data_IF_327383045870
#
_entry.id   IF_327383045870
#
_cell.length_a   1.000
_cell.length_b   1.000
_cell.length_c   1.000
_cell.angle_alpha   90.00
_cell.angle_beta   90.00
_cell.angle_gamma   90.00
#
_symmetry.space_group_name_H-M   'P 1'
#
loop_
_entity.id
_entity.type
_entity.pdbx_description
1 polymer ?
#
# COMPACT_ATOMS: atom_id res chain seq x y z
N UNK A 1 -22.33 8.98 1.44
CA UNK A 1 -20.94 9.75 1.15
C UNK A 1 -19.97 9.72 1.71
N UNK A 2 -19.02 9.87 0.67
CA UNK A 2 -17.47 9.11 1.15
C UNK A 2 -16.70 10.31 2.01
N UNK A 3 -16.31 9.94 2.94
CA UNK A 3 -15.17 10.64 3.60
C UNK A 3 -14.00 10.55 3.07
N UNK A 4 -12.71 11.57 2.67
CA UNK A 4 -11.70 11.34 2.04
C UNK A 4 -10.77 11.93 3.31
N UNK A 5 -9.81 11.03 3.26
CA UNK A 5 -8.89 10.83 4.26
C UNK A 5 -7.52 10.41 4.12
N UNK A 6 -6.41 11.65 4.66
CA UNK A 6 -4.99 11.07 4.45
C UNK A 6 -4.55 10.72 5.72
N UNK A 7 -3.50 10.32 5.66
CA UNK A 7 -2.67 10.24 6.94
C UNK A 7 -1.13 9.66 6.31
N UNK A 8 -0.29 9.72 7.16
CA UNK A 8 1.52 9.35 6.97
C UNK A 8 1.42 7.97 7.75
N UNK A 9 2.62 7.34 6.37
CA UNK A 9 3.03 5.96 6.47
C UNK A 9 2.88 5.54 7.65
N UNK A 10 3.46 6.36 8.69
CA UNK A 10 3.52 5.99 9.84
C UNK A 10 2.29 5.43 10.78
N UNK A 11 1.28 6.61 10.65
CA UNK A 11 0.07 6.57 10.94
C UNK A 11 -0.86 5.44 10.76
N UNK A 12 -0.58 4.97 9.78
CA UNK A 12 -1.59 3.95 8.77
C UNK A 12 -0.68 2.87 9.38
N UNK A 13 0.98 2.33 9.52
CA UNK A 13 1.28 1.52 10.44
C UNK A 13 0.63 1.19 11.28
N UNK A 14 0.64 2.04 12.07
CA UNK A 14 -0.13 1.76 13.50
C UNK A 14 -1.39 2.08 13.80
N UNK A 15 -2.17 2.07 13.18
CA UNK A 15 -3.69 2.05 12.96
C UNK A 15 -3.93 1.01 12.12
N UNK A 16 -3.37 0.37 11.01
CA UNK A 16 -3.81 -0.52 10.55
C UNK A 16 -2.86 -1.88 10.57
N UNK A 17 -2.05 -1.91 11.03
CA UNK A 17 -0.89 -3.13 11.42
C UNK A 17 -0.67 -4.04 10.32
N UNK A 18 0.09 -3.34 8.72
CA UNK A 18 0.75 -4.12 7.72
C UNK A 18 0.91 -5.92 8.41
N UNK A 19 0.62 -7.02 7.65
CA UNK A 19 1.25 -7.96 8.11
C UNK A 19 2.13 -8.29 6.98
N UNK A 20 3.47 -8.97 7.73
CA UNK A 20 4.38 -9.69 6.98
C UNK A 20 4.52 -10.55 5.57
N UNK A 21 4.98 -10.17 4.78
CA UNK A 21 4.29 -11.30 3.65
C UNK A 21 5.51 -12.93 4.05
N UNK A 22 4.47 -13.73 4.68
CA UNK A 22 5.13 -14.33 4.51
C UNK A 22 5.45 -15.72 3.84
N UNK A 23 4.59 -15.01 2.56
CA UNK A 23 5.09 -15.86 0.78
C UNK A 23 6.61 -15.37 0.53
N UNK A 24 7.15 -14.42 0.96
CA UNK A 24 8.37 -13.99 -0.08
C UNK A 24 9.13 -13.93 1.08
N UNK A 25 9.16 -14.46 2.59
CA UNK A 25 9.88 -13.87 3.96
C UNK A 25 11.30 -13.19 4.07
N UNK A 26 11.99 -13.04 2.86
CA UNK A 26 13.09 -12.71 2.77
C UNK A 26 13.78 -11.82 1.52
N UNK A 27 12.54 -11.31 0.49
CA UNK A 27 12.92 -10.83 -0.36
C UNK A 27 11.59 -9.82 -0.73
N UNK A 28 10.36 -10.06 0.30
CA UNK A 28 9.81 -8.95 -0.15
C UNK A 28 10.21 -7.31 0.33
N UNK A 29 9.56 -6.54 -0.37
CA UNK A 29 9.85 -4.66 -0.33
C UNK A 29 9.10 -4.37 1.27
N UNK A 30 9.85 -2.98 1.98
CA UNK A 30 9.27 -2.12 2.91
C UNK A 30 9.79 -3.29 4.00
N UNK A 31 11.14 -3.70 4.21
CA UNK A 31 11.88 -4.33 4.99
C UNK A 31 11.44 -3.77 6.48
N UNK A 32 11.86 -4.66 7.58
CA UNK A 32 11.85 -4.05 8.87
C UNK A 32 13.91 -4.28 8.88
N UNK A 33 14.56 -3.83 10.17
CA UNK A 33 15.36 -4.30 10.72
C UNK A 33 15.85 -6.13 10.59
N UNK A 34 15.59 -6.83 10.59
CA UNK A 34 15.37 -8.31 10.27
C UNK A 34 15.34 -8.81 9.43
N UNK A 35 14.50 -7.73 7.99
CA UNK A 35 14.95 -7.55 6.55
C UNK A 35 13.72 -8.84 6.11
N UNK A 36 12.67 -8.37 7.38
CA UNK A 36 11.01 -9.25 6.92
C UNK A 36 10.58 -7.96 6.39
N UNK A 37 9.74 -8.54 5.06
CA UNK A 37 8.95 -7.03 4.27
C UNK A 37 7.29 -7.43 4.18
N UNK A 38 6.27 -6.38 4.04
CA UNK A 38 5.35 -6.28 3.92
C UNK A 38 4.61 -6.30 3.11
N UNK A 39 5.24 -5.98 1.80
CA UNK A 39 4.66 -5.76 0.36
C UNK A 39 4.45 -7.16 -0.60
N UNK A 40 3.64 -7.54 -1.06
CA UNK A 40 3.21 -8.52 -1.54
C UNK A 40 3.02 -7.80 -3.22
N UNK A 41 3.61 -8.84 -4.12
CA UNK A 41 3.79 -8.60 -6.04
C UNK A 41 2.75 -8.61 -6.43
N UNK A 42 2.68 -7.76 -7.64
CA UNK A 42 1.30 -7.39 -8.38
C UNK A 42 1.09 -8.71 -9.50
N UNK A 43 1.69 -10.33 -9.07
CA UNK A 43 1.43 -11.48 -9.45
C UNK A 43 1.76 -12.76 -9.27
N UNK A 44 1.55 -14.03 -9.88
CA UNK A 44 1.72 -15.48 -9.21
C UNK A 44 0.97 -15.06 -7.83
N UNK A 45 1.84 -16.10 -6.90
CA UNK A 45 1.07 -16.61 -5.44
C UNK A 45 0.63 -15.92 -4.80
N UNK A 46 1.62 -14.94 -4.73
CA UNK A 46 1.63 -13.36 -3.78
C UNK A 46 0.40 -12.37 -4.23
N UNK A 47 -0.10 -12.28 -5.69
CA UNK A 47 -1.44 -11.47 -6.20
C UNK A 47 -2.46 -12.67 -5.77
N UNK A 48 -2.46 -13.99 -5.73
CA UNK A 48 -3.50 -14.48 -5.27
C UNK A 48 -3.85 -15.04 -3.91
N UNK A 49 -2.83 -14.67 -3.00
CA UNK A 49 -2.95 -14.32 -1.58
C UNK A 49 -3.68 -13.29 -1.50
N UNK A 50 -3.50 -12.06 -1.97
CA UNK A 50 -4.04 -10.82 -2.03
C UNK A 50 -5.46 -10.66 -2.39
N UNK A 51 -6.00 -11.18 -3.43
CA UNK A 51 -7.12 -11.46 -3.76
C UNK A 51 -8.39 -12.43 -2.97
N UNK A 52 -7.31 -13.48 -2.25
CA UNK A 52 -8.49 -14.17 -1.26
C UNK A 52 -8.17 -14.08 0.11
N UNK A 53 -7.48 -12.84 0.56
CA UNK A 53 -7.41 -11.52 1.60
C UNK A 53 -9.39 -11.07 1.56
N UNK A 54 -9.54 -10.54 2.99
CA UNK A 54 -10.71 -9.79 2.86
C UNK A 54 -10.28 -8.27 2.41
N UNK A 55 -11.17 -8.18 1.58
CA UNK A 55 -10.84 -6.33 0.47
C UNK A 55 -11.15 -5.48 1.71
N UNK A 56 -11.92 -5.86 2.75
CA UNK A 56 -11.16 -4.69 3.32
C UNK A 56 -10.19 -4.54 3.99
N UNK A 57 -9.17 -5.47 3.90
CA UNK A 57 -7.56 -5.42 4.75
C UNK A 57 -6.21 -4.97 3.57
N UNK A 58 -7.12 -5.27 2.30
CA UNK A 58 -6.12 -5.12 0.98
C UNK A 58 -5.73 -3.42 0.85
N UNK A 59 -4.63 -3.38 0.39
CA UNK A 59 -4.50 -1.71 0.29
C UNK A 59 -3.46 -2.00 -1.39
N UNK A 60 -3.74 -1.27 -1.82
CA UNK A 60 -2.72 -0.91 -3.29
C UNK A 60 -1.69 0.25 -3.20
N UNK A 61 -0.65 -0.03 -3.48
CA UNK A 61 0.86 0.91 -3.27
C UNK A 61 0.88 1.18 -5.15
N UNK A 62 1.07 2.08 -5.06
CA UNK A 62 0.99 3.23 -6.34
C UNK A 62 1.70 4.46 -6.89
N UNK A 63 1.89 4.98 -8.03
CA UNK A 63 2.25 6.03 -8.09
C UNK A 63 1.61 7.34 -9.29
N UNK A 64 2.12 8.41 -9.48
CA UNK A 64 1.54 9.67 -9.71
C UNK A 64 1.84 9.63 -11.27
N UNK A 65 1.72 10.75 -11.53
CA UNK A 65 2.50 11.04 -13.06
C UNK A 65 4.03 11.84 -13.04
N UNK A 66 4.18 12.17 -11.52
CA UNK A 66 5.40 12.86 -11.13
C UNK A 66 6.27 12.26 -10.57
N UNK A 67 5.76 11.01 -9.98
CA UNK A 67 6.84 9.84 -9.05
C UNK A 67 6.77 9.73 -7.80
N UNK A 68 5.58 10.71 -7.05
CA UNK A 68 5.09 10.39 -5.96
C UNK A 68 4.60 8.86 -5.89
N UNK A 69 4.55 8.48 -4.74
CA UNK A 69 4.12 7.28 -4.24
C UNK A 69 2.78 7.05 -2.95
N UNK A 70 2.01 6.66 -2.97
CA UNK A 70 0.84 6.56 -2.55
C UNK A 70 0.37 5.12 -2.00
N UNK A 71 -0.46 5.01 -1.04
CA UNK A 71 -1.38 3.74 -1.08
C UNK A 71 -2.73 4.16 -0.62
N UNK A 72 -3.48 3.31 -1.39
CA UNK A 72 -4.91 3.23 -1.17
C UNK A 72 -5.87 2.05 -0.80
N UNK A 73 -6.90 2.54 -0.03
CA UNK A 73 -7.47 1.43 0.28
C UNK A 73 -8.21 0.81 -0.53
N UNK A 74 -8.26 -0.37 -0.35
CA UNK A 74 -9.05 -1.41 -1.59
C UNK A 74 -8.03 -2.16 -2.66
N UNK A 75 -8.22 -3.32 -3.51
CA UNK A 75 -7.78 -3.95 -4.51
C UNK A 75 -7.88 -3.04 -6.03
N UNK A 76 -6.77 -2.78 -6.77
CA UNK A 76 -6.77 -2.08 -7.84
C UNK A 76 -6.04 -2.98 -9.18
N UNK A 77 -6.64 -3.00 -10.30
CA UNK A 77 -5.57 -4.34 -11.29
C UNK A 77 -4.79 -2.93 -12.24
N UNK A 78 -4.61 -1.67 -11.51
CA UNK A 78 -4.37 -0.28 -12.39
C UNK A 78 -3.76 0.32 -12.15
N UNK A 79 -2.66 0.70 -12.51
CA UNK A 79 -1.33 1.35 -11.95
C UNK A 79 -0.66 1.17 -10.54
N UNK A 80 0.06 0.25 -10.04
CA UNK A 80 0.14 -0.62 -9.16
C UNK A 80 1.31 -1.34 -9.08
N UNK A 81 2.20 -0.94 -8.02
CA UNK A 81 3.10 -1.18 -7.65
C UNK A 81 3.48 -2.86 -6.71
N UNK A 82 2.53 -2.74 -6.21
CA UNK A 82 2.18 -4.10 -4.94
C UNK A 82 1.25 -3.98 -4.34
N UNK A 83 0.90 -4.55 -3.40
CA UNK A 83 -0.29 -4.88 -2.19
C UNK A 83 0.27 -4.44 -0.30
N UNK A 84 -0.62 -4.67 -0.07
CA UNK A 84 -0.30 -4.92 0.96
C UNK A 84 -1.65 -5.70 1.55
N UNK A 85 -1.54 -6.22 2.69
CA UNK A 85 -2.60 -6.87 3.82
C UNK A 85 -2.73 -6.02 5.51
N UNK A 86 -3.78 -6.08 5.71
CA UNK A 86 -3.50 -5.40 7.13
C UNK A 86 -4.20 -6.17 7.71
N UNK A 87 -4.16 -6.13 9.33
CA UNK A 87 -5.07 -6.80 10.39
C UNK A 87 -5.93 -6.14 10.60
N UNK A 88 -5.91 -4.76 10.80
CA UNK A 88 -7.54 -4.11 10.97
C UNK A 88 -7.73 -4.07 9.61
N UNK A 89 -9.01 -4.24 9.23
CA UNK A 89 -10.08 -3.79 8.00
C UNK A 89 -10.64 -2.20 8.13
N UNK A 90 -10.23 -1.35 6.90
CA UNK A 90 -10.59 -0.07 6.83
C UNK A 90 -12.17 -0.12 6.61
N UNK A 91 -13.08 0.77 7.00
CA UNK A 91 -13.85 1.31 7.15
C UNK A 91 -14.61 1.56 5.25
N UNK A 92 -15.04 0.49 4.52
CA UNK A 92 -15.59 0.55 3.39
C UNK A 92 -16.56 1.64 2.31
N UNK A 93 -16.56 2.41 3.70
CA UNK A 93 -17.71 4.36 2.77
C UNK A 93 -16.02 4.85 2.94
N UNK A 94 -15.18 5.22 3.33
CA UNK A 94 -14.21 5.71 2.91
C UNK A 94 -12.72 5.49 2.07
N UNK A 95 -12.37 6.74 1.50
CA UNK A 95 -11.27 6.87 0.17
C UNK A 95 -9.94 7.58 1.18
N UNK A 96 -9.32 6.36 1.92
CA UNK A 96 -8.10 6.51 2.03
C UNK A 96 -6.73 6.63 1.37
N UNK A 97 -5.84 7.86 1.66
CA UNK A 97 -4.81 7.58 1.13
C UNK A 97 -3.60 8.13 1.95
N UNK A 98 -2.34 7.57 1.46
CA UNK A 98 -1.48 7.63 2.28
C UNK A 98 -0.19 8.09 1.68
N UNK A 99 0.30 8.81 1.98
CA UNK A 99 1.68 9.88 0.99
C UNK A 99 3.06 9.06 1.54
N UNK A 100 3.48 7.89 0.93
CA UNK A 100 5.01 7.21 0.90
C UNK A 100 5.65 8.04 1.26
N UNK A 101 6.18 8.47 -0.64
CA UNK A 101 6.95 9.67 -1.27
C UNK A 101 6.30 10.74 -1.63
N UNK A 102 6.94 11.75 -1.67
CA UNK A 102 6.64 12.73 -2.81
C UNK A 102 7.25 12.73 -4.06
N UNK A 103 6.29 13.35 -4.83
CA UNK A 103 7.07 13.26 -6.36
C UNK A 103 8.12 14.59 -6.47
N UNK A 104 8.53 14.16 -7.62
CA UNK A 104 9.68 15.80 -8.03
C UNK A 104 8.92 16.64 -8.41
N UNK A 105 8.57 17.79 -8.03
CA UNK A 105 8.09 18.95 -9.04
C UNK A 105 9.16 19.59 -10.10
N UNK A 106 8.37 19.54 -11.18
CA UNK A 106 9.62 19.93 -12.09
C UNK A 106 9.69 21.46 -11.89
N UNK A 107 10.87 21.98 -11.06
CA UNK A 107 11.32 23.45 -11.10
C UNK A 107 10.65 24.22 -12.64
N UNK A 108 9.33 25.12 -12.65
CA UNK A 108 9.40 26.03 -13.91
C UNK A 108 10.31 27.09 -13.72
N UNK A 109 11.80 27.05 -13.88
CA UNK A 109 12.89 27.77 -13.96
C UNK A 109 13.73 27.97 -14.42
N UNK A 110 13.49 28.13 -15.93
CA UNK A 110 14.68 28.23 -17.03
C UNK A 110 14.28 29.14 -17.88
#
# INVERSE_FOLDING_TARGET
>A
MSNFITMTFDEWEEKYRPMKNSIDAAGASFQDESGEGIMYETCGEEELAVQLADPHTVWTYTTDTVGGTYIRNGFSMWDRIGYFITEVPFNPDDIIEITVSEGEEEDEDA
#
